data_IF_883813098866
#
_entry.id   IF_883813098866
#
_cell.length_a   1.000
_cell.length_b   1.000
_cell.length_c   1.000
_cell.angle_alpha   90.00
_cell.angle_beta   90.00
_cell.angle_gamma   90.00
#
_symmetry.space_group_name_H-M   'P 1'
#
loop_
_entity.id
_entity.type
_entity.pdbx_description
1 polymer ?
#
# COMPACT_ATOMS: atom_id res chain seq x y z
N UNK A 1 -2.60 -14.83 -10.04
CA UNK A 1 -2.53 -13.18 -9.85
C UNK A 1 -3.08 -12.57 -8.75
N UNK A 2 -1.68 -12.34 -8.29
CA UNK A 2 -1.62 -11.17 -7.01
C UNK A 2 -2.76 -10.01 -6.58
N UNK A 3 -2.90 -9.97 -5.58
CA UNK A 3 -4.16 -8.99 -5.50
C UNK A 3 -3.77 -7.83 -4.07
N UNK A 4 -3.70 -6.53 -4.98
CA UNK A 4 -3.18 -5.30 -4.47
C UNK A 4 -4.46 -4.44 -3.67
N UNK A 5 -4.06 -4.04 -2.16
CA UNK A 5 -5.69 -3.30 -2.05
C UNK A 5 -4.43 -1.87 -2.03
N UNK A 6 -5.14 -0.68 -2.63
CA UNK A 6 -4.45 0.84 -3.08
C UNK A 6 -5.62 1.35 -1.68
N UNK A 7 -4.75 2.16 -1.12
CA UNK A 7 -5.49 3.07 0.36
C UNK A 7 -4.92 4.48 -0.09
N UNK A 8 -6.49 5.28 -1.08
CA UNK A 8 -5.67 6.53 -0.96
C UNK A 8 -7.07 7.14 -0.96
N UNK A 9 -7.11 8.56 -0.61
CA UNK A 9 -8.31 9.33 -0.31
C UNK A 9 -8.58 10.18 -1.79
N UNK A 10 -7.88 10.11 -2.56
CA UNK A 10 -8.18 10.22 -3.78
C UNK A 10 -8.55 9.75 -4.82
N UNK A 11 -9.83 9.84 -5.20
CA UNK A 11 -10.48 8.45 -6.12
C UNK A 11 -9.49 9.10 -7.44
N UNK A 12 -9.05 9.98 -7.84
CA UNK A 12 -8.43 9.67 -9.20
C UNK A 12 -7.08 9.60 -9.28
N UNK A 13 -6.20 9.47 -8.08
CA UNK A 13 -5.29 8.64 -7.85
C UNK A 13 -5.22 7.30 -7.88
N UNK A 14 -6.02 6.80 -7.16
CA UNK A 14 -6.51 5.12 -7.22
C UNK A 14 -6.80 5.02 -8.83
N UNK A 15 -7.58 5.61 -9.13
CA UNK A 15 -8.09 4.93 -10.68
C UNK A 15 -6.53 5.31 -11.43
N UNK A 16 -5.63 5.51 -11.69
CA UNK A 16 -4.18 6.10 -11.70
C UNK A 16 -3.38 4.57 -11.87
N UNK A 17 -3.70 4.05 -10.44
CA UNK A 17 -2.91 2.92 -9.83
C UNK A 17 -3.45 1.88 -10.26
N UNK A 18 -5.07 2.03 -9.93
CA UNK A 18 -5.90 0.68 -10.13
C UNK A 18 -5.28 0.21 -12.16
N UNK A 19 -5.60 1.14 -12.94
CA UNK A 19 -4.79 0.94 -14.01
C UNK A 19 -3.99 0.44 -14.41
N UNK A 20 -2.69 1.44 -13.53
CA UNK A 20 -1.53 0.56 -13.98
C UNK A 20 -0.70 -0.36 -13.26
N UNK A 21 -1.92 -0.84 -12.53
CA UNK A 21 -1.41 -2.15 -11.79
C UNK A 21 -1.59 -2.99 -12.30
N UNK A 22 -3.20 -2.55 -13.06
CA UNK A 22 -4.07 -3.78 -13.58
C UNK A 22 -3.35 -4.55 -14.90
N UNK A 23 -2.56 -3.32 -15.75
CA UNK A 23 -1.87 -4.03 -17.04
C UNK A 23 -0.73 -4.50 -16.52
N UNK A 24 -0.19 -4.65 -15.73
CA UNK A 24 0.99 -5.53 -14.81
C UNK A 24 0.03 -6.94 -14.69
N UNK A 25 -0.86 -7.00 -14.56
CA UNK A 25 -2.05 -8.48 -14.06
C UNK A 25 -2.13 -8.39 -12.90
N UNK A 26 -2.20 -7.33 -11.76
CA UNK A 26 -2.76 -7.63 -10.66
C UNK A 26 -4.25 -7.12 -10.37
N UNK A 27 -4.77 -8.21 -9.69
CA UNK A 27 -5.99 -7.59 -9.53
C UNK A 27 -6.15 -6.69 -7.93
N UNK A 28 -6.90 -5.55 -8.63
CA UNK A 28 -6.51 -4.10 -7.62
C UNK A 28 -7.97 -3.94 -6.96
N UNK A 29 -8.00 -3.79 -5.32
CA UNK A 29 -8.80 -3.46 -4.65
C UNK A 29 -8.86 -1.87 -3.66
N UNK A 30 -9.89 -1.07 -3.83
CA UNK A 30 -9.58 0.39 -3.14
C UNK A 30 -10.08 0.09 -1.70
N UNK A 31 -9.36 1.55 -1.17
CA UNK A 31 -10.11 1.21 0.15
C UNK A 31 -9.56 3.50 0.52
N UNK A 32 -10.30 4.21 1.00
CA UNK A 32 -10.37 5.21 0.99
C UNK A 32 -10.18 5.69 2.57
N UNK A 33 -10.04 4.69 3.83
CA UNK A 33 -10.36 5.16 5.10
C UNK A 33 -10.09 4.08 5.79
N UNK A 34 -9.28 4.05 7.02
CA UNK A 34 -8.97 3.21 7.87
C UNK A 34 -9.98 2.02 7.94
N UNK A 35 -11.11 2.54 8.35
CA UNK A 35 -12.09 1.56 8.34
C UNK A 35 -12.40 0.68 7.12
N UNK A 36 -12.43 0.94 6.19
CA UNK A 36 -12.13 0.05 4.58
C UNK A 36 -11.29 -1.07 4.66
N UNK A 37 -10.38 -0.22 4.99
CA UNK A 37 -8.92 -0.78 4.55
C UNK A 37 -9.12 -2.40 5.79
N UNK A 38 -9.42 -1.96 6.85
CA UNK A 38 -9.87 -2.96 8.09
C UNK A 38 -10.67 -4.11 7.21
N UNK A 39 -11.48 -3.74 6.95
CA UNK A 39 -12.68 -4.67 6.40
C UNK A 39 -12.26 -5.61 5.30
N UNK A 40 -11.29 -4.65 4.60
CA UNK A 40 -11.11 -4.85 2.88
C UNK A 40 -10.57 -6.40 3.58
N UNK A 41 -9.51 -5.95 4.63
CA UNK A 41 -8.41 -6.86 4.93
C UNK A 41 -9.24 -8.34 5.69
N UNK A 42 -10.08 -8.09 6.17
CA UNK A 42 -10.69 -8.82 6.94
C UNK A 42 -11.64 -10.17 5.99
N UNK A 43 -11.87 -9.18 5.26
CA UNK A 43 -13.28 -10.32 4.39
C UNK A 43 -12.50 -10.77 2.93
N UNK A 44 -11.72 -9.78 2.23
CA UNK A 44 -10.99 -10.71 1.38
C UNK A 44 -9.31 -11.15 1.22
N UNK A 45 -8.67 -12.32 0.39
CA UNK A 45 -7.35 -12.10 0.71
C UNK A 45 -6.73 -11.30 -0.37
N UNK A 46 -5.78 -10.50 0.39
CA UNK A 46 -4.89 -9.46 -0.06
C UNK A 46 -3.29 -9.50 0.25
N UNK A 47 -3.12 -9.33 -1.12
CA UNK A 47 -1.24 -10.34 -1.31
C UNK A 47 0.00 -9.18 -0.56
N UNK A 48 -0.81 -7.87 -0.78
CA UNK A 48 0.18 -6.46 -0.71
C UNK A 48 -1.05 -5.07 -0.25
N UNK A 49 -0.41 -4.51 0.18
CA UNK A 49 -1.23 -3.19 0.48
C UNK A 49 -0.29 -2.20 0.04
N UNK A 50 -0.46 -0.81 -0.48
CA UNK A 50 0.20 0.36 -1.49
C UNK A 50 -0.97 1.66 -0.45
N UNK A 51 0.12 1.98 0.82
CA UNK A 51 -1.33 2.91 1.42
C UNK A 51 -0.31 4.26 1.39
N UNK A 52 -1.26 5.35 1.57
CA UNK A 52 -1.00 6.69 1.27
C UNK A 52 -0.68 6.84 3.14
N UNK A 53 0.23 7.64 3.55
CA UNK A 53 0.55 8.30 4.33
C UNK A 53 -0.90 9.48 5.48
N UNK A 54 -0.80 9.99 4.18
CA UNK A 54 -1.85 11.44 4.55
C UNK A 54 -3.72 10.72 3.79
N UNK A 55 -4.31 10.32 4.74
CA UNK A 55 -5.38 10.29 4.28
C UNK A 55 -6.52 11.28 4.47
N UNK A 56 -7.88 11.61 4.53
CA UNK A 56 -8.52 13.05 4.34
C UNK A 56 -8.19 13.38 5.81
N UNK A 57 -8.51 12.44 7.01
CA UNK A 57 -9.13 12.81 8.37
C UNK A 57 -8.38 11.95 8.99
N UNK A 58 -7.33 11.10 8.66
CA UNK A 58 -6.40 10.04 9.37
C UNK A 58 -5.39 9.75 8.97
N UNK A 59 -4.52 9.13 9.44
CA UNK A 59 -2.95 9.22 9.19
C UNK A 59 -2.88 7.57 8.72
N UNK A 60 -2.21 7.35 7.46
CA UNK A 60 -2.13 6.14 6.99
C UNK A 60 -0.83 5.83 8.28
N UNK A 61 -0.02 6.22 8.83
CA UNK A 61 1.04 5.59 9.49
C UNK A 61 0.15 4.69 11.09
N UNK A 62 -1.29 5.40 11.11
CA UNK A 62 -2.06 4.66 12.11
C UNK A 62 -2.61 3.56 11.64
N UNK A 63 -2.72 3.37 10.08
CA UNK A 63 -3.16 1.94 9.31
C UNK A 63 -1.97 1.58 9.22
N UNK A 64 -0.93 1.56 9.33
CA UNK A 64 0.04 1.09 8.99
C UNK A 64 0.26 -0.02 10.31
N UNK A 65 0.25 0.61 11.57
CA UNK A 65 0.94 0.19 12.68
C UNK A 65 -0.45 -1.06 12.89
N UNK A 66 -1.46 -0.73 12.56
CA UNK A 66 -3.05 -1.68 13.13
C UNK A 66 -3.17 -2.79 11.70
N UNK A 67 -2.54 -2.59 10.61
CA UNK A 67 -2.51 -3.48 9.62
C UNK A 67 -0.79 -4.58 10.36
N UNK A 68 0.26 -3.82 10.47
CA UNK A 68 0.93 -4.56 11.38
C UNK A 68 0.91 -5.51 12.06
N UNK A 69 -0.18 -5.68 13.08
CA UNK A 69 -0.56 -5.96 14.08
C UNK A 69 -1.43 -6.85 13.59
N UNK A 70 -2.51 -6.66 13.40
CA UNK A 70 -3.30 -7.66 12.65
C UNK A 70 -3.25 -8.42 11.62
N UNK A 71 -2.65 -8.48 11.27
CA UNK A 71 -2.42 -8.73 9.55
C UNK A 71 -0.51 -8.83 9.28
N UNK A 72 0.23 -9.28 10.19
CA UNK A 72 1.74 -9.08 10.26
C UNK A 72 1.89 -10.03 8.84
N UNK A 73 1.54 -10.73 7.91
CA UNK A 73 1.88 -11.55 6.80
C UNK A 73 1.94 -10.81 5.45
N UNK A 74 1.00 -9.70 5.83
CA UNK A 74 0.64 -8.75 4.44
C UNK A 74 1.95 -7.60 4.77
N UNK A 75 2.06 -7.57 3.59
CA UNK A 75 3.31 -6.63 3.34
C UNK A 75 2.58 -5.41 2.65
N UNK A 76 3.02 -4.07 3.38
CA UNK A 76 2.50 -2.72 2.54
C UNK A 76 4.05 -1.98 2.13
N UNK A 77 3.48 -1.16 1.12
CA UNK A 77 4.63 -0.47 0.52
C UNK A 77 4.19 1.23 0.80
N UNK A 78 4.49 2.45 1.83
CA UNK A 78 3.96 3.64 1.67
C UNK A 78 4.47 4.10 0.82
N UNK A 79 3.71 4.69 0.51
CA UNK A 79 3.34 6.53 -0.77
C UNK A 79 3.10 7.88 0.11
N UNK A 80 3.76 8.23 -0.12
CA UNK A 80 3.90 9.57 0.45
C UNK A 80 4.50 11.01 -0.77
N UNK A 81 3.44 11.93 -0.76
CA UNK A 81 3.97 13.11 -1.32
C UNK A 81 5.05 14.06 -0.65
N UNK A 82 5.54 13.38 0.70
CA UNK A 82 6.62 14.16 1.65
C UNK A 82 7.56 13.22 2.32
N UNK A 83 9.21 13.51 1.78
CA UNK A 83 10.27 12.69 1.70
C UNK A 83 10.34 12.77 3.71
N UNK A 84 9.43 14.00 4.03
CA UNK A 84 10.27 13.91 5.87
C UNK A 84 9.96 12.45 6.68
N UNK A 85 8.70 11.82 5.84
CA UNK A 85 8.05 10.90 6.24
C UNK A 85 8.97 9.88 7.06
N UNK A 86 9.91 9.52 6.32
CA UNK A 86 10.63 8.41 5.67
C UNK A 86 11.65 8.36 7.53
N UNK A 87 11.88 9.27 7.87
CA UNK A 87 12.17 9.50 9.31
C UNK A 87 11.77 8.68 10.48
N UNK A 88 10.27 8.70 10.12
CA UNK A 88 9.32 8.27 10.92
C UNK A 88 9.48 6.90 11.33
N UNK A 89 9.84 6.58 13.13
CA UNK A 89 9.71 5.16 13.37
C UNK A 89 8.85 4.30 12.96
N UNK A 90 7.29 5.19 12.88
CA UNK A 90 6.11 3.78 12.47
C UNK A 90 6.35 3.82 10.71
N UNK A 91 6.70 4.49 10.10
CA UNK A 91 7.08 4.43 8.53
C UNK A 91 8.30 2.46 8.36
N UNK A 92 9.10 2.77 9.51
CA UNK A 92 9.53 1.70 9.29
C UNK A 92 9.10 0.12 9.59
N UNK A 93 8.04 0.22 10.06
CA UNK A 93 7.35 -0.72 10.02
C UNK A 93 6.73 -1.33 8.25
N UNK A 94 7.13 -0.49 7.48
CA UNK A 94 6.11 -0.75 6.00
C UNK A 94 7.55 -1.62 5.35
N UNK A 95 7.35 -2.34 4.51
CA UNK A 95 7.81 -3.23 3.79
C UNK A 95 8.93 -2.11 2.65
N UNK A 96 8.23 -0.77 2.46
CA UNK A 96 8.89 0.17 1.20
C UNK A 96 8.07 1.07 1.45
N UNK A 97 9.24 2.27 0.84
CA UNK A 97 8.85 3.66 1.12
C UNK A 97 8.78 3.95 -0.11
N UNK A 98 7.94 4.61 -0.52
CA UNK A 98 8.48 5.51 -2.10
C UNK A 98 7.31 6.62 -1.72
N UNK A 99 8.38 8.19 -2.21
CA UNK A 99 8.00 9.18 -2.52
C UNK A 99 7.51 9.37 -3.72
N UNK A 100 6.04 9.80 -3.79
CA UNK A 100 5.11 9.66 -4.94
C UNK A 100 5.81 11.11 -6.14
N UNK A 101 5.38 10.44 -7.13
CA UNK A 101 5.93 11.23 -8.41
C UNK A 101 5.75 10.51 -9.44
N UNK A 102 5.32 11.28 -10.86
CA UNK A 102 4.61 11.20 -11.66
C UNK A 102 4.89 9.85 -12.47
N UNK A 103 5.77 9.43 -12.44
CA UNK A 103 6.57 8.12 -12.86
C UNK A 103 6.22 6.89 -12.07
N UNK A 104 5.12 6.12 -12.28
CA UNK A 104 4.54 4.72 -11.71
C UNK A 104 5.38 4.11 -11.82
N UNK A 105 6.35 4.15 -12.68
CA UNK A 105 7.40 2.68 -13.07
C UNK A 105 8.12 1.92 -11.26
N UNK A 106 8.54 3.16 -10.37
CA UNK A 106 9.10 2.89 -9.41
C UNK A 106 8.16 2.57 -8.38
N UNK A 107 7.03 2.67 -8.29
CA UNK A 107 6.00 1.68 -7.84
C UNK A 107 6.10 0.32 -8.41
N UNK A 108 5.54 0.12 -9.78
CA UNK A 108 5.58 -0.81 -10.01
C UNK A 108 6.52 -1.53 -10.09
N UNK A 109 8.18 -1.66 -9.31
CA UNK A 109 9.46 -2.47 -9.19
C UNK A 109 9.40 -2.65 -7.43
N UNK A 110 8.98 -1.66 -6.89
CA UNK A 110 8.57 -1.85 -5.80
C UNK A 110 8.04 -3.34 -5.12
N UNK A 111 6.68 -2.83 -5.55
CA UNK A 111 5.96 -4.18 -5.43
C UNK A 111 6.14 -5.44 -5.81
N UNK A 112 6.66 -5.32 -7.05
CA UNK A 112 7.23 -6.63 -7.74
C UNK A 112 8.81 -7.66 -6.63
N UNK A 113 9.49 -6.09 -6.05
CA UNK A 113 10.46 -6.34 -5.60
C UNK A 113 9.74 -7.07 -3.93
N UNK A 114 8.75 -6.40 -3.12
CA UNK A 114 8.30 -7.37 -1.69
C UNK A 114 7.40 -8.15 -2.43
N UNK A 115 7.00 -8.16 -3.36
CA UNK A 115 6.34 -10.08 -3.36
C UNK A 115 7.36 -10.77 -3.83
N UNK A 116 8.34 -10.70 -4.63
CA UNK A 116 9.46 -11.73 -4.58
C UNK A 116 10.34 -12.08 -3.50
N UNK A 117 10.63 -10.97 -2.65
CA UNK A 117 10.96 -11.13 -1.49
C UNK A 117 10.75 -12.10 -0.40
N UNK A 118 9.01 -11.45 -0.68
CA UNK A 118 7.82 -12.48 0.63
C UNK A 118 7.84 -14.11 -0.46
N UNK A 119 7.68 -14.39 -1.71
CA UNK A 119 7.64 -15.70 -1.98
C UNK A 119 8.86 -16.44 -1.71
N UNK A 120 9.92 -16.01 -1.48
CA UNK A 120 11.34 -16.37 -1.43
C UNK A 120 11.66 -17.01 0.25
N UNK A 121 11.22 -16.31 0.97
CA UNK A 121 11.02 -16.51 2.51
C UNK A 121 9.90 -17.76 3.34
N UNK A 122 9.42 -18.40 2.22
CA UNK A 122 8.51 -19.61 2.30
C UNK A 122 9.29 -20.74 2.20
#
# INVERSE_FOLDING_TARGET
>A
MNRILVVDDEPNLRLVYREVLGEEGYEVLEAESVKETLDTLKREPVDLVVLDIKLRSESGLDVLQRITKEFPTIPVVLCSAYVSFQNDYTSWLADSYIVKSSDPQELLREIRRVLSKRGKTR
#
